data_IF_118361417753
#
_entry.id   IF_118361417753
#
_cell.length_a   1.000
_cell.length_b   1.000
_cell.length_c   1.000
_cell.angle_alpha   90.00
_cell.angle_beta   90.00
_cell.angle_gamma   90.00
#
_symmetry.space_group_name_H-M   'P 1'
#
loop_
_entity.id
_entity.type
_entity.pdbx_description
1 polymer ?
#
# COMPACT_ATOMS: atom_id res chain seq x y z
N UNK A 1 4.30 -8.59 -88.78
CA UNK A 1 5.57 -9.94 -88.05
C UNK A 1 4.75 -8.83 -86.43
N UNK A 2 5.70 -10.25 -86.00
CA UNK A 2 5.20 -10.59 -84.43
C UNK A 2 5.82 -9.70 -83.35
N UNK A 3 5.26 -9.14 -82.85
CA UNK A 3 5.40 -9.19 -80.94
C UNK A 3 4.75 -8.52 -80.42
N UNK A 4 4.15 -8.98 -79.31
CA UNK A 4 3.86 -9.24 -78.40
C UNK A 4 4.07 -8.50 -77.15
N UNK A 5 3.06 -8.01 -76.52
CA UNK A 5 2.55 -8.05 -74.69
C UNK A 5 3.10 -7.13 -73.88
N UNK A 6 3.05 -7.02 -72.64
CA UNK A 6 1.78 -6.89 -72.10
C UNK A 6 1.41 -5.47 -70.92
N UNK A 7 0.08 -4.99 -70.98
CA UNK A 7 -0.07 -4.85 -69.31
C UNK A 7 -0.15 -3.80 -68.56
N UNK A 8 -1.07 -2.96 -68.33
CA UNK A 8 -1.73 -2.76 -67.01
C UNK A 8 -3.09 -2.32 -66.97
N UNK A 9 -3.81 -3.73 -66.34
CA UNK A 9 -5.11 -3.65 -65.91
C UNK A 9 -5.71 -2.86 -64.52
N UNK A 10 -6.42 -2.21 -64.49
CA UNK A 10 -7.19 -1.69 -63.36
C UNK A 10 -7.68 -2.86 -62.62
N UNK A 11 -6.70 -2.78 -61.28
CA UNK A 11 -7.32 -3.85 -60.15
C UNK A 11 -8.08 -2.75 -58.91
N UNK A 12 -9.29 -2.98 -59.16
CA UNK A 12 -10.23 -2.66 -58.22
C UNK A 12 -9.58 -3.17 -56.70
N UNK A 13 -9.22 -2.12 -56.04
CA UNK A 13 -9.51 -2.50 -54.15
C UNK A 13 -10.40 -2.96 -54.00
N UNK A 14 -10.27 -4.35 -53.32
CA UNK A 14 -11.64 -5.08 -52.46
C UNK A 14 -10.98 -4.36 -51.11
N UNK A 15 -12.28 -4.19 -50.58
CA UNK A 15 -12.13 -3.42 -48.94
C UNK A 15 -12.36 -4.52 -48.28
N UNK A 16 -10.94 -5.50 -48.28
CA UNK A 16 -11.19 -6.54 -47.00
C UNK A 16 -11.53 -6.45 -46.03
N UNK A 17 -12.56 -6.14 -45.42
CA UNK A 17 -12.84 -6.16 -43.85
C UNK A 17 -12.20 -7.35 -43.27
N UNK A 18 -11.03 -7.09 -42.64
CA UNK A 18 -9.84 -7.53 -41.89
C UNK A 18 -11.18 -7.47 -40.47
N UNK A 19 -11.77 -8.49 -40.18
CA UNK A 19 -12.22 -8.73 -38.82
C UNK A 19 -11.20 -9.46 -38.19
N UNK A 20 -10.75 -8.26 -37.37
CA UNK A 20 -9.37 -8.33 -36.50
C UNK A 20 -9.98 -9.17 -35.50
N UNK A 21 -10.32 -10.43 -35.58
CA UNK A 21 -10.56 -11.68 -34.55
C UNK A 21 -9.25 -10.94 -33.16
N UNK A 22 -9.74 -10.36 -32.46
CA UNK A 22 -9.11 -10.52 -31.14
C UNK A 22 -8.94 -11.42 -30.69
N UNK A 23 -7.95 -11.78 -30.50
CA UNK A 23 -8.08 -13.29 -29.09
C UNK A 23 -9.06 -13.27 -28.02
N UNK A 24 -10.17 -13.25 -27.85
CA UNK A 24 -11.22 -13.27 -26.67
C UNK A 24 -10.39 -14.29 -25.64
N UNK A 25 -9.69 -12.95 -24.85
CA UNK A 25 -9.04 -13.75 -23.99
C UNK A 25 -10.05 -14.27 -22.97
N UNK A 26 -10.16 -15.32 -23.39
CA UNK A 26 -10.75 -16.29 -22.00
C UNK A 26 -11.12 -15.74 -20.86
N UNK A 27 -11.61 -15.09 -20.41
CA UNK A 27 -12.03 -14.85 -18.78
C UNK A 27 -11.34 -16.10 -18.64
N UNK A 28 -10.09 -16.06 -17.65
CA UNK A 28 -10.03 -17.11 -16.45
C UNK A 28 -11.25 -17.52 -16.07
N UNK A 29 -11.29 -19.01 -16.10
CA UNK A 29 -12.54 -19.38 -15.28
C UNK A 29 -12.28 -19.65 -13.95
N UNK A 30 -13.06 -18.41 -12.96
CA UNK A 30 -12.58 -18.10 -11.79
C UNK A 30 -14.21 -18.79 -11.43
N UNK A 31 -13.96 -19.68 -10.21
CA UNK A 31 -14.53 -20.14 -9.20
C UNK A 31 -14.54 -19.35 -8.29
N UNK A 32 -16.01 -19.04 -7.84
CA UNK A 32 -15.92 -18.31 -6.19
C UNK A 32 -16.51 -18.90 -5.36
N UNK A 33 -16.56 -18.76 -3.65
CA UNK A 33 -17.74 -19.18 -2.94
C UNK A 33 -17.55 -18.08 -1.69
N UNK A 34 -18.49 -19.01 -0.57
CA UNK A 34 -17.92 -18.03 0.39
C UNK A 34 -16.98 -18.84 1.28
N UNK A 35 -16.55 -18.30 2.01
CA UNK A 35 -15.21 -18.93 3.10
C UNK A 35 -15.51 -18.48 4.56
N UNK A 36 -17.09 -17.94 4.63
CA UNK A 36 -17.61 -18.08 6.03
C UNK A 36 -17.73 -16.18 6.24
N UNK A 37 -19.02 -16.31 6.75
CA UNK A 37 -19.24 -14.68 7.44
C UNK A 37 -19.52 -13.83 6.01
N UNK A 38 -18.62 -12.47 6.15
CA UNK A 38 -18.82 -11.74 5.38
C UNK A 38 -17.48 -12.07 3.80
N UNK A 39 -16.50 -13.02 4.80
CA UNK A 39 -15.64 -13.47 3.27
C UNK A 39 -15.72 -14.35 2.55
N UNK A 40 -15.10 -14.05 1.41
CA UNK A 40 -15.40 -15.22 -0.07
C UNK A 40 -13.99 -15.45 -0.59
N UNK A 41 -14.06 -16.35 -1.40
CA UNK A 41 -12.68 -16.93 -1.82
C UNK A 41 -13.32 -16.88 -3.50
N UNK A 42 -12.11 -16.70 -4.80
CA UNK A 42 -12.16 -16.79 -6.02
C UNK A 42 -10.38 -17.83 -6.15
N UNK A 43 -11.10 -18.67 -7.01
CA UNK A 43 -9.61 -19.27 -7.94
C UNK A 43 -9.66 -19.18 -8.66
N UNK A 44 -8.17 -18.95 -9.17
CA UNK A 44 -7.71 -18.81 -10.88
C UNK A 44 -6.86 -19.74 -11.00
N UNK A 45 -7.78 -20.61 -11.93
CA UNK A 45 -7.15 -21.81 -12.29
C UNK A 45 -6.06 -22.15 -13.27
N UNK A 46 -5.69 -20.70 -14.31
CA UNK A 46 -4.47 -20.35 -14.55
C UNK A 46 -3.25 -19.77 -14.23
N UNK A 47 -3.57 -19.38 -12.91
CA UNK A 47 -2.52 -19.07 -11.85
C UNK A 47 -2.37 -19.74 -10.74
N UNK A 48 -2.97 -20.93 -10.87
CA UNK A 48 -3.41 -21.27 -9.70
C UNK A 48 -3.43 -21.21 -8.56
N UNK A 49 -4.29 -19.84 -8.45
CA UNK A 49 -4.23 -18.79 -7.10
C UNK A 49 -5.48 -18.97 -5.92
N UNK A 50 -5.46 -19.34 -5.06
CA UNK A 50 -6.70 -19.34 -4.11
C UNK A 50 -6.75 -17.73 -3.50
N UNK A 51 -7.42 -16.90 -3.70
CA UNK A 51 -7.44 -15.67 -3.29
C UNK A 51 -8.80 -15.83 -2.32
N UNK A 52 -8.27 -15.03 -0.81
CA UNK A 52 -9.80 -14.62 -0.15
C UNK A 52 -9.69 -13.35 0.14
N UNK A 53 -10.85 -12.79 0.21
CA UNK A 53 -10.94 -11.55 0.25
C UNK A 53 -12.25 -11.24 1.52
N UNK A 54 -12.82 -10.10 1.47
CA UNK A 54 -13.72 -9.54 2.71
C UNK A 54 -13.37 -9.39 4.04
N UNK A 55 -13.98 -9.23 5.11
CA UNK A 55 -13.82 -8.38 6.28
C UNK A 55 -14.13 -9.53 7.40
N UNK A 56 -13.09 -9.23 8.52
CA UNK A 56 -13.32 -10.57 10.00
C UNK A 56 -12.71 -11.47 9.92
N UNK A 57 -13.22 -12.47 10.25
CA UNK A 57 -12.98 -13.65 10.08
C UNK A 57 -13.19 -14.55 9.15
N UNK A 58 -11.99 -15.51 7.96
CA UNK A 58 -12.54 -16.87 7.52
C UNK A 58 -13.07 -17.70 8.61
N UNK A 59 -14.17 -18.59 7.96
CA UNK A 59 -15.01 -19.47 8.47
C UNK A 59 -13.98 -20.86 9.18
N UNK A 60 -14.04 -21.36 10.01
CA UNK A 60 -13.50 -22.18 10.39
C UNK A 60 -13.45 -23.87 9.29
N UNK A 61 -12.45 -24.61 8.99
CA UNK A 61 -12.46 -25.56 8.39
C UNK A 61 -12.88 -27.09 9.06
N UNK A 62 -14.11 -27.02 8.54
CA UNK A 62 -14.72 -28.82 9.37
C UNK A 62 -14.59 -29.77 8.62
N UNK A 63 -14.48 -30.88 8.56
CA UNK A 63 -14.24 -31.98 7.53
C UNK A 63 -15.75 -32.41 8.06
N UNK A 64 -16.74 -32.32 8.45
CA UNK A 64 -17.99 -32.71 8.46
C UNK A 64 -18.64 -32.26 7.16
N UNK A 65 -19.64 -33.41 6.78
CA UNK A 65 -20.18 -32.77 5.45
C UNK A 65 -21.57 -32.48 5.92
N UNK A 66 -21.93 -32.68 7.16
CA UNK A 66 -23.53 -32.43 7.29
C UNK A 66 -23.96 -30.53 8.06
N UNK A 67 -22.60 -30.44 9.03
CA UNK A 67 -22.63 -28.54 9.78
C UNK A 67 -23.12 -27.50 8.25
N UNK A 68 -24.31 -26.79 8.57
CA UNK A 68 -24.44 -25.66 8.15
C UNK A 68 -22.41 -24.69 8.30
N UNK A 69 -22.33 -23.81 7.68
CA UNK A 69 -21.40 -23.02 7.52
C UNK A 69 -20.17 -23.77 6.01
N UNK A 70 -20.41 -24.26 5.53
CA UNK A 70 -19.78 -24.61 4.56
C UNK A 70 -18.66 -23.93 3.70
N UNK A 71 -16.84 -24.40 4.37
CA UNK A 71 -16.26 -24.19 3.73
C UNK A 71 -16.04 -24.84 2.37
N UNK A 72 -16.53 -23.70 1.01
CA UNK A 72 -16.52 -24.23 0.06
C UNK A 72 -15.35 -24.52 -1.44
N UNK A 73 -14.21 -24.32 -0.68
CA UNK A 73 -13.26 -23.96 -1.72
C UNK A 73 -12.26 -25.16 -1.61
N UNK A 74 -12.68 -26.54 -0.45
CA UNK A 74 -11.87 -27.40 -0.44
C UNK A 74 -11.44 -27.72 -2.02
N UNK A 75 -12.52 -28.05 -2.89
CA UNK A 75 -12.33 -28.93 -4.33
C UNK A 75 -11.01 -27.86 -4.87
N UNK A 76 -10.84 -26.93 -4.35
CA UNK A 76 -9.65 -25.71 -4.99
C UNK A 76 -8.12 -25.59 -4.40
N UNK A 77 -8.48 -26.46 -3.13
CA UNK A 77 -7.05 -26.08 -2.16
C UNK A 77 -5.80 -26.64 -2.58
N UNK A 78 -6.38 -28.37 -3.20
CA UNK A 78 -5.22 -28.87 -3.49
C UNK A 78 -4.81 -29.22 -4.80
N UNK A 79 -6.11 -28.65 -5.84
CA UNK A 79 -5.40 -27.47 -6.85
C UNK A 79 -4.28 -26.32 -7.11
N UNK A 80 -4.62 -25.40 -6.11
CA UNK A 80 -3.81 -24.57 -5.48
C UNK A 80 -2.69 -24.74 -5.42
N UNK A 81 -1.49 -23.71 -5.70
CA UNK A 81 -0.37 -23.51 -5.46
C UNK A 81 0.01 -22.45 -4.91
N UNK A 82 -0.30 -21.18 -4.64
CA UNK A 82 -0.49 -20.00 -4.25
C UNK A 82 -1.32 -19.71 -3.44
N UNK A 83 -1.62 -18.80 -2.10
CA UNK A 83 -3.08 -18.71 -1.62
C UNK A 83 -2.79 -16.91 -1.37
N UNK A 84 -3.63 -16.22 -1.70
CA UNK A 84 -3.29 -14.90 -1.09
C UNK A 84 -4.92 -13.88 -0.20
N UNK A 85 -4.28 -14.00 0.88
CA UNK A 85 -5.42 -13.58 1.87
C UNK A 85 -5.39 -11.94 2.01
N UNK A 86 -6.71 -11.05 1.56
CA UNK A 86 -6.34 -9.68 1.47
C UNK A 86 -6.63 -8.89 2.63
N UNK A 87 -6.62 -7.62 2.43
CA UNK A 87 -6.96 -6.63 3.49
C UNK A 87 -8.10 -6.53 4.07
N UNK A 88 -8.83 -6.55 5.35
CA UNK A 88 -10.08 -6.40 5.96
C UNK A 88 -10.39 -7.88 6.51
N UNK A 89 -9.28 -8.84 5.92
CA UNK A 89 -9.33 -10.40 7.22
C UNK A 89 -8.51 -9.74 8.47
N UNK A 90 -9.20 -10.24 9.43
CA UNK A 90 -8.64 -10.21 10.92
C UNK A 90 -8.52 -11.60 11.66
N UNK A 91 -8.92 -12.72 10.82
CA UNK A 91 -8.54 -13.56 11.80
C UNK A 91 -8.62 -14.73 10.59
N UNK A 92 -7.93 -15.93 10.37
CA UNK A 92 -7.61 -17.28 9.77
C UNK A 92 -8.68 -17.94 10.72
N UNK A 93 -9.66 -19.00 10.46
CA UNK A 93 -10.38 -19.68 10.97
C UNK A 93 -9.51 -21.31 11.06
N UNK A 94 -10.37 -22.21 12.00
CA UNK A 94 -9.47 -23.02 12.23
C UNK A 94 -9.42 -24.35 10.99
N UNK A 95 -8.17 -25.00 10.98
CA UNK A 95 -7.81 -25.80 9.68
C UNK A 95 -7.98 -24.54 8.53
N UNK A 96 -7.75 -23.69 8.14
CA UNK A 96 -8.04 -22.74 7.11
C UNK A 96 -7.29 -23.39 5.87
N UNK A 97 -6.31 -23.99 6.05
CA UNK A 97 -5.49 -24.68 4.80
C UNK A 97 -4.97 -26.08 5.20
N UNK A 98 -5.60 -26.89 6.36
CA UNK A 98 -5.35 -28.37 7.11
C UNK A 98 -5.39 -29.23 6.08
N UNK A 99 -4.45 -29.81 5.59
CA UNK A 99 -4.66 -31.47 4.68
C UNK A 99 -4.57 -31.17 3.41
N UNK A 100 -5.52 -30.98 2.89
CA UNK A 100 -5.69 -29.98 1.83
C UNK A 100 -4.41 -28.85 0.93
N UNK A 101 -3.91 -28.51 1.89
CA UNK A 101 -2.59 -27.15 1.55
C UNK A 101 -1.74 -28.18 1.26
N UNK A 102 -1.23 -29.26 0.92
CA UNK A 102 -0.17 -30.22 0.67
C UNK A 102 0.60 -29.75 -0.39
N UNK A 103 -0.61 -29.20 -1.41
CA UNK A 103 0.24 -28.36 -2.71
C UNK A 103 0.84 -26.96 -2.65
N UNK A 104 0.64 -26.09 -1.74
CA UNK A 104 0.69 -24.83 -1.59
C UNK A 104 2.36 -24.58 -0.79
N UNK A 105 2.74 -23.64 -1.87
CA UNK A 105 4.23 -23.66 -1.90
C UNK A 105 4.38 -21.71 -1.42
N UNK A 106 2.97 -21.10 -1.54
CA UNK A 106 3.38 -19.56 -0.83
C UNK A 106 2.50 -19.22 -0.70
N UNK A 107 2.22 -18.29 0.61
CA UNK A 107 1.00 -17.55 1.36
C UNK A 107 1.60 -16.44 1.53
N UNK A 108 0.28 -15.22 1.16
CA UNK A 108 0.17 -13.99 1.37
C UNK A 108 -0.64 -13.79 2.28
N UNK A 109 -0.20 -13.36 3.36
CA UNK A 109 -0.86 -12.91 4.69
C UNK A 109 -1.50 -11.20 4.70
N UNK A 110 -2.46 -10.19 5.38
CA UNK A 110 -2.72 -9.49 5.09
C UNK A 110 -2.46 -8.46 6.58
N UNK A 111 -2.06 -7.46 6.31
CA UNK A 111 -1.81 -6.23 7.52
C UNK A 111 -2.46 -6.58 8.46
N UNK A 112 -4.18 -6.50 8.21
CA UNK A 112 -5.04 -6.61 9.06
C UNK A 112 -5.62 -7.61 9.82
N UNK A 113 -4.47 -8.68 9.81
CA UNK A 113 -4.65 -10.03 10.61
C UNK A 113 -3.95 -10.13 11.87
N UNK A 114 -4.68 -10.59 12.96
CA UNK A 114 -4.75 -10.17 14.37
C UNK A 114 -4.64 -11.66 14.94
N UNK A 115 -5.04 -12.50 14.05
CA UNK A 115 -5.25 -13.92 14.65
C UNK A 115 -5.02 -15.59 13.81
N UNK A 116 -3.82 -16.62 14.15
CA UNK A 116 -4.34 -17.55 13.21
C UNK A 116 -5.08 -18.75 13.99
N UNK A 117 -5.95 -18.97 13.43
CA UNK A 117 -6.53 -20.69 14.40
C UNK A 117 -6.18 -21.62 14.69
N UNK A 118 -6.56 -22.64 15.12
CA UNK A 118 -5.91 -23.66 14.89
C UNK A 118 -5.82 -24.71 14.36
N UNK A 119 -4.57 -25.30 13.92
CA UNK A 119 -4.12 -25.87 12.62
C UNK A 119 -4.41 -25.28 11.83
N UNK A 120 -4.14 -24.15 11.31
CA UNK A 120 -4.44 -23.60 10.12
C UNK A 120 -4.10 -23.50 9.19
N UNK A 121 -2.88 -24.11 9.14
CA UNK A 121 -1.43 -24.37 8.12
C UNK A 121 -1.17 -26.32 8.42
N UNK A 122 -1.84 -26.54 9.11
CA UNK A 122 -1.53 -28.08 9.48
C UNK A 122 -1.33 -28.52 8.18
N UNK A 123 -0.03 -29.45 8.72
CA UNK A 123 0.50 -30.75 6.90
C UNK A 123 0.23 -29.72 5.69
N UNK A 124 1.13 -28.24 6.00
CA UNK A 124 1.40 -27.50 4.80
C UNK A 124 2.78 -27.67 4.27
N UNK A 125 3.04 -29.11 3.82
CA UNK A 125 4.50 -29.88 4.14
C UNK A 125 5.25 -29.04 2.54
N UNK A 126 4.66 -28.53 1.19
CA UNK A 126 5.23 -27.56 0.67
C UNK A 126 5.21 -26.28 0.93
N UNK A 127 4.71 -26.00 1.86
CA UNK A 127 5.11 -24.00 2.41
C UNK A 127 6.28 -24.53 3.15
N UNK A 128 7.79 -23.86 2.75
CA UNK A 128 8.67 -24.06 3.20
C UNK A 128 9.18 -22.42 3.80
N UNK A 129 8.05 -21.60 3.77
CA UNK A 129 8.42 -19.92 4.21
C UNK A 129 7.51 -19.37 4.83
N UNK A 130 6.89 -18.12 5.30
CA UNK A 130 5.59 -17.67 5.67
C UNK A 130 6.36 -16.06 6.21
N UNK A 131 5.48 -15.58 5.87
CA UNK A 131 5.94 -13.89 6.00
C UNK A 131 4.63 -13.89 7.21
N UNK A 132 4.98 -13.77 8.76
CA UNK A 132 3.82 -13.21 9.67
C UNK A 132 3.57 -11.44 9.85
N UNK A 133 2.70 -11.43 9.20
CA UNK A 133 2.45 -9.41 9.90
C UNK A 133 2.86 -9.38 11.00
N UNK A 134 3.24 -7.91 11.27
CA UNK A 134 3.54 -7.54 12.41
C UNK A 134 2.52 -7.26 13.69
N UNK A 135 1.22 -7.23 13.35
CA UNK A 135 -0.52 -7.05 13.28
C UNK A 135 -0.75 -8.12 14.23
N UNK A 136 0.33 -9.48 14.12
CA UNK A 136 -0.70 -10.75 14.56
C UNK A 136 -0.38 -10.76 16.71
N UNK A 137 -1.31 -11.09 17.11
CA UNK A 137 -1.14 -11.35 18.50
C UNK A 137 -1.65 -12.80 18.68
N UNK A 138 -1.99 -13.50 18.47
CA UNK A 138 -2.64 -14.60 18.82
C UNK A 138 -2.10 -15.78 17.48
N UNK A 139 -1.66 -17.03 18.27
CA UNK A 139 -1.58 -18.39 16.75
C UNK A 139 -1.54 -19.61 18.06
N UNK A 140 -2.59 -19.56 17.64
CA UNK A 140 -3.38 -21.00 18.45
C UNK A 140 -2.81 -22.23 18.06
N UNK A 141 -3.22 -23.37 19.14
CA UNK A 141 -2.25 -24.66 19.02
C UNK A 141 -2.18 -25.43 17.92
N UNK A 142 -1.53 -25.86 17.51
CA UNK A 142 -0.94 -26.83 16.26
C UNK A 142 -1.23 -25.87 14.70
N UNK A 143 -1.05 -24.60 14.95
CA UNK A 143 -1.52 -23.83 13.73
C UNK A 143 -0.30 -24.05 12.56
N UNK A 144 0.62 -24.27 12.67
CA UNK A 144 1.66 -25.39 11.97
C UNK A 144 2.33 -26.58 11.99
N UNK A 145 1.41 -27.31 13.14
CA UNK A 145 1.45 -28.80 13.28
C UNK A 145 1.87 -29.76 11.67
N UNK A 146 3.33 -30.03 11.37
CA UNK A 146 3.21 -31.05 10.53
C UNK A 146 3.26 -30.22 8.97
N UNK A 147 3.86 -28.81 9.30
CA UNK A 147 3.90 -28.18 8.06
C UNK A 147 5.42 -28.43 7.74
N UNK A 148 5.74 -27.92 6.22
CA UNK A 148 7.33 -27.88 5.93
C UNK A 148 7.74 -27.03 6.31
N UNK A 149 7.63 -25.61 7.21
CA UNK A 149 8.35 -24.67 7.07
C UNK A 149 9.45 -24.53 8.00
N UNK A 150 10.47 -24.35 7.36
CA UNK A 150 11.70 -23.73 8.22
C UNK A 150 11.87 -22.52 8.20
N UNK A 151 11.48 -21.78 7.81
CA UNK A 151 11.48 -20.10 8.13
C UNK A 151 10.21 -19.13 7.96
N UNK A 152 10.37 -18.88 9.21
CA UNK A 152 9.30 -17.90 9.35
C UNK A 152 10.00 -15.81 9.44
N UNK A 153 9.51 -15.75 8.11
CA UNK A 153 9.71 -13.79 8.85
C UNK A 153 9.00 -13.56 9.23
N UNK A 154 9.15 -12.64 10.30
CA UNK A 154 8.28 -11.88 11.45
C UNK A 154 8.24 -10.31 11.23
N UNK A 155 7.21 -9.87 10.65
CA UNK A 155 7.38 -8.42 10.01
C UNK A 155 7.49 -7.42 11.27
N UNK A 156 7.46 -8.39 12.58
CA UNK A 156 7.91 -6.89 13.34
C UNK A 156 9.26 -7.42 14.31
N UNK A 157 9.26 -6.85 15.55
CA UNK A 157 10.57 -7.14 16.16
C UNK A 157 10.80 -8.25 16.90
N UNK A 158 11.29 -8.87 17.23
CA UNK A 158 11.76 -9.82 18.35
C UNK A 158 10.80 -9.85 19.55
N UNK A 159 10.42 -8.43 20.36
CA UNK A 159 9.98 -7.87 21.51
C UNK A 159 8.12 -8.54 21.03
N UNK A 160 7.68 -8.30 20.10
CA UNK A 160 6.81 -8.29 19.50
C UNK A 160 6.33 -9.82 19.37
N UNK A 161 7.21 -10.73 18.92
CA UNK A 161 6.83 -12.02 18.31
C UNK A 161 7.00 -12.47 19.97
N UNK A 162 7.86 -12.19 20.94
CA UNK A 162 7.87 -13.20 21.94
C UNK A 162 6.86 -12.79 22.80
N UNK A 163 6.12 -11.63 22.73
CA UNK A 163 4.52 -10.87 23.01
C UNK A 163 3.23 -11.92 22.37
N UNK A 164 3.66 -11.95 21.30
CA UNK A 164 2.57 -13.21 20.49
C UNK A 164 1.97 -14.23 21.79
N UNK A 165 0.65 -14.52 21.99
CA UNK A 165 -0.49 -15.88 22.57
C UNK A 165 0.19 -16.68 21.66
N UNK A 166 1.10 -17.76 21.96
CA UNK A 166 1.61 -18.78 21.09
C UNK A 166 0.72 -19.98 21.80
N UNK A 167 -0.38 -20.61 21.65
CA UNK A 167 -1.33 -21.40 22.90
C UNK A 167 -0.28 -22.94 22.69
N UNK A 168 0.08 -23.50 24.10
CA UNK A 168 0.86 -25.00 23.70
C UNK A 168 0.44 -25.98 23.41
N UNK A 169 1.53 -26.54 22.09
CA UNK A 169 0.98 -27.80 21.34
C UNK A 169 1.25 -28.94 22.09
N UNK A 170 0.13 -28.99 23.80
CA UNK A 170 0.59 -30.65 24.17
C UNK A 170 -0.02 -31.69 23.98
N UNK A 171 -0.75 -31.60 22.34
CA UNK A 171 -1.61 -32.69 22.18
C UNK A 171 -0.71 -33.61 21.08
N UNK A 172 0.61 -33.25 20.66
CA UNK A 172 1.50 -33.39 19.55
C UNK A 172 2.45 -33.70 20.42
N UNK A 173 3.00 -34.79 19.39
CA UNK A 173 4.99 -35.30 19.61
C UNK A 173 5.83 -34.57 19.12
N UNK A 174 6.97 -34.76 20.16
CA UNK A 174 8.03 -33.65 20.07
C UNK A 174 8.55 -33.74 18.53
N UNK A 175 8.85 -32.29 18.37
CA UNK A 175 9.03 -32.44 16.59
C UNK A 175 8.42 -32.23 15.35
N UNK A 176 6.91 -31.97 15.75
CA UNK A 176 5.70 -31.62 14.50
C UNK A 176 5.23 -30.57 14.67
N UNK A 177 5.94 -29.55 15.60
CA UNK A 177 5.58 -28.25 15.83
C UNK A 177 6.86 -27.33 14.67
N UNK A 178 5.84 -27.37 13.60
CA UNK A 178 6.30 -26.23 12.60
C UNK A 178 6.85 -25.02 13.02
N UNK A 179 6.47 -24.38 13.83
CA UNK A 179 6.57 -23.06 14.38
C UNK A 179 8.27 -23.28 15.28
N UNK A 180 8.33 -24.59 16.34
CA UNK A 180 9.14 -24.55 17.07
C UNK A 180 10.27 -24.70 16.75
N UNK A 181 10.27 -25.38 14.77
CA UNK A 181 11.24 -25.92 14.63
C UNK A 181 11.97 -25.07 13.64
N UNK A 182 11.45 -24.11 13.37
CA UNK A 182 11.40 -23.10 11.91
C UNK A 182 12.43 -21.48 12.89
N UNK A 183 13.63 -21.30 12.03
CA UNK A 183 14.21 -20.01 12.08
C UNK A 183 13.58 -19.07 11.93
N UNK A 184 13.29 -17.73 12.82
CA UNK A 184 12.49 -17.11 12.64
C UNK A 184 12.99 -16.01 12.89
N UNK A 185 13.08 -15.27 11.39
CA UNK A 185 13.54 -13.46 10.85
C UNK A 185 12.81 -12.66 11.25
N UNK A 186 13.48 -11.75 12.17
CA UNK A 186 12.98 -10.49 12.68
C UNK A 186 12.91 -9.25 11.89
N UNK A 187 12.33 -8.94 10.84
CA UNK A 187 12.01 -8.50 9.68
C UNK A 187 11.98 -6.56 10.46
N UNK A 188 11.94 -6.32 11.42
CA UNK A 188 11.41 -5.33 11.99
C UNK A 188 13.01 -4.81 13.02
N UNK A 189 13.80 -5.53 12.78
CA UNK A 189 14.78 -5.36 13.64
C UNK A 189 16.10 -5.12 12.76
N UNK A 190 15.31 -5.48 11.08
CA UNK A 190 16.61 -5.14 9.75
C UNK A 190 16.29 -4.08 9.35
N UNK A 191 17.06 -3.01 9.03
CA UNK A 191 16.77 -1.74 7.70
C UNK A 191 15.96 -2.46 6.25
N UNK A 192 14.77 -1.46 6.06
CA UNK A 192 14.07 -1.79 4.89
C UNK A 192 15.04 -1.46 3.76
N UNK A 193 15.16 -2.88 2.81
CA UNK A 193 15.70 -2.83 1.60
C UNK A 193 16.45 -1.47 1.31
N UNK A 194 17.30 -0.56 0.87
CA UNK A 194 17.83 0.78 0.67
C UNK A 194 16.97 1.98 1.27
N UNK A 195 17.34 1.55 2.71
CA UNK A 195 17.11 2.84 3.56
C UNK A 195 17.74 2.22 4.97
N UNK A 196 18.03 2.97 5.86
CA UNK A 196 18.41 2.53 6.95
C UNK A 196 17.37 2.44 8.22
N UNK A 197 16.53 2.34 7.79
CA UNK A 197 14.83 2.65 8.56
C UNK A 197 14.46 1.39 8.99
N UNK A 198 14.14 1.25 9.98
CA UNK A 198 13.10 -0.71 10.78
C UNK A 198 11.64 -0.15 10.96
N UNK A 199 11.80 1.25 11.24
CA UNK A 199 10.31 1.21 11.38
C UNK A 199 9.03 1.24 10.10
N UNK A 200 9.73 1.30 9.49
CA UNK A 200 9.15 1.29 8.10
C UNK A 200 8.40 -0.32 7.50
N UNK A 201 9.28 -1.21 7.91
CA UNK A 201 9.11 -2.85 7.22
C UNK A 201 7.78 -3.03 6.89
N UNK A 202 6.84 -3.08 7.76
CA UNK A 202 5.59 -3.37 7.64
C UNK A 202 4.68 -2.26 7.39
N UNK A 203 5.18 -0.81 6.99
CA UNK A 203 4.34 0.63 7.20
C UNK A 203 4.15 0.24 6.00
N UNK A 204 2.55 0.94 5.62
CA UNK A 204 1.90 0.57 4.15
C UNK A 204 2.62 1.98 3.35
N UNK A 205 3.40 3.21 3.73
CA UNK A 205 3.96 3.76 3.39
C UNK A 205 5.62 4.08 2.74
N UNK A 206 5.39 2.47 2.87
CA UNK A 206 7.51 2.69 2.97
C UNK A 206 7.98 2.68 1.89
N UNK A 207 7.55 2.17 0.32
CA UNK A 207 7.76 2.80 -0.58
C UNK A 207 7.86 4.37 -0.83
N UNK A 208 7.19 5.01 -0.85
CA UNK A 208 6.82 6.51 -0.71
C UNK A 208 7.86 6.63 0.63
N UNK A 209 8.39 6.41 1.77
CA UNK A 209 9.56 6.84 2.53
C UNK A 209 10.63 6.59 1.66
N UNK A 210 11.06 5.51 1.04
CA UNK A 210 12.27 4.64 0.74
C UNK A 210 12.50 5.40 -0.53
N UNK A 211 11.77 5.81 -1.41
CA UNK A 211 11.75 6.92 -2.61
C UNK A 211 11.96 8.33 -2.47
N UNK A 212 11.22 9.63 -1.05
CA UNK A 212 11.84 10.11 -0.74
C UNK A 212 12.50 10.55 0.25
N UNK A 213 13.43 9.73 0.85
CA UNK A 213 14.80 9.34 1.39
C UNK A 213 15.91 9.09 0.41
N UNK A 214 15.85 8.48 -1.23
CA UNK A 214 16.36 8.50 -2.11
C UNK A 214 16.96 9.47 -2.92
N UNK A 215 15.67 10.27 -3.16
CA UNK A 215 15.72 11.50 -3.63
C UNK A 215 16.20 12.74 -2.56
N UNK A 216 16.29 12.66 -1.29
CA UNK A 216 16.96 13.06 -0.24
C UNK A 216 16.08 14.48 -0.16
N UNK A 217 14.65 14.08 -0.30
CA UNK A 217 13.57 14.80 -0.23
C UNK A 217 13.37 14.66 1.84
N UNK A 218 13.36 13.76 2.18
CA UNK A 218 13.23 13.14 4.14
C UNK A 218 14.65 13.07 4.23
N UNK A 219 14.55 12.89 5.45
CA UNK A 219 15.66 12.80 6.36
C UNK A 219 15.11 11.39 7.67
N UNK A 220 15.93 10.52 8.18
CA UNK A 220 15.15 10.12 9.57
C UNK A 220 14.74 11.39 10.38
N UNK A 221 14.14 10.67 11.77
CA UNK A 221 14.69 11.42 13.14
C UNK A 221 15.48 10.74 14.16
N UNK A 222 16.40 8.85 13.76
CA UNK A 222 17.17 9.18 13.96
C UNK A 222 18.11 8.02 13.00
N UNK A 223 18.94 7.49 13.13
CA UNK A 223 19.65 6.98 12.25
C UNK A 223 19.23 5.89 11.63
N UNK A 224 18.23 5.14 12.30
CA UNK A 224 17.51 3.61 12.08
C UNK A 224 15.77 4.17 12.00
N UNK A 225 15.21 4.85 12.68
CA UNK A 225 14.19 5.29 12.60
C UNK A 225 13.66 6.44 11.43
N UNK A 226 13.07 6.62 10.85
CA UNK A 226 12.10 7.43 9.48
C UNK A 226 11.27 8.30 11.04
N UNK A 227 10.22 7.87 11.34
CA UNK A 227 8.91 8.50 12.39
C UNK A 227 8.22 8.39 11.69
N UNK A 228 7.28 7.14 10.72
CA UNK A 228 6.42 7.61 10.01
C UNK A 228 5.24 8.17 10.61
N UNK A 229 4.99 7.94 11.87
CA UNK A 229 3.48 9.11 12.09
C UNK A 229 3.90 10.45 13.22
N UNK A 230 4.93 10.23 12.87
CA UNK A 230 5.40 11.56 13.29
C UNK A 230 4.92 12.62 12.61
N UNK A 231 5.36 13.79 13.66
CA UNK A 231 3.80 15.39 13.20
C UNK A 231 4.50 15.76 12.06
N UNK A 232 4.09 16.00 11.43
CA UNK A 232 4.52 17.21 9.72
C UNK A 232 4.32 18.35 9.86
N UNK A 233 5.03 19.27 10.17
CA UNK A 233 4.82 20.62 10.05
C UNK A 233 4.92 21.60 8.86
N UNK A 234 4.67 22.79 8.67
CA UNK A 234 4.00 23.45 7.73
C UNK A 234 5.50 23.75 7.27
N UNK A 235 6.55 24.28 7.90
CA UNK A 235 8.03 24.74 7.65
C UNK A 235 8.67 23.12 6.95
N UNK A 236 8.46 22.53 7.01
CA UNK A 236 8.81 20.60 6.89
C UNK A 236 8.42 20.58 5.90
N UNK A 237 6.84 20.84 5.78
CA UNK A 237 6.49 20.41 3.73
C UNK A 237 7.49 21.46 3.23
N UNK A 238 7.23 22.60 3.42
CA UNK A 238 8.29 23.63 2.29
C UNK A 238 9.44 23.15 2.02
N UNK A 239 9.87 22.93 3.45
CA UNK A 239 11.72 22.30 2.89
C UNK A 239 11.65 20.94 1.80
N UNK A 240 10.85 20.39 2.56
CA UNK A 240 10.63 19.05 1.13
C UNK A 240 10.32 19.45 -0.43
N UNK A 241 9.36 20.29 -0.75
CA UNK A 241 8.99 20.97 -1.71
C UNK A 241 10.74 21.95 -2.28
N UNK A 242 10.59 22.03 -1.25
CA UNK A 242 12.09 23.17 -1.90
C UNK A 242 12.84 22.12 -2.25
N UNK A 243 13.67 21.13 -2.03
CA UNK A 243 14.41 19.93 -2.22
C UNK A 243 13.97 19.46 -3.40
N UNK A 244 12.92 19.73 -3.46
CA UNK A 244 12.09 18.70 -4.74
C UNK A 244 12.34 19.71 -5.63
N UNK A 245 11.84 21.01 -5.89
CA UNK A 245 12.54 22.20 -6.64
C UNK A 245 14.21 22.12 -6.79
N UNK A 246 14.84 21.51 -6.21
CA UNK A 246 16.71 21.64 -6.47
C UNK A 246 17.22 22.78 -5.47
N UNK A 247 16.38 22.90 -4.56
CA UNK A 247 16.94 23.92 -3.46
C UNK A 247 16.97 25.52 -3.71
N UNK A 248 16.58 25.92 -5.06
CA UNK A 248 17.08 27.47 -5.49
C UNK A 248 17.34 28.24 -4.47
N UNK A 249 18.22 29.11 -4.76
CA UNK A 249 18.29 30.44 -3.73
C UNK A 249 17.27 31.15 -3.79
N UNK A 250 16.73 31.68 -2.42
CA UNK A 250 15.76 33.45 -2.78
C UNK A 250 16.78 34.34 -3.01
N UNK A 251 16.26 34.81 -3.53
CA UNK A 251 16.37 36.49 -4.09
C UNK A 251 16.55 37.38 -2.88
N UNK A 252 15.42 37.11 -1.89
CA UNK A 252 15.37 37.91 -0.60
C UNK A 252 15.44 37.47 0.68
N UNK A 253 15.75 38.01 1.94
CA UNK A 253 15.74 37.27 2.73
C UNK A 253 13.52 37.19 3.32
N UNK A 254 13.72 36.18 4.57
CA UNK A 254 12.60 36.08 4.70
C UNK A 254 11.36 37.10 5.39
N UNK A 255 10.31 37.63 5.05
CA UNK A 255 9.69 38.59 5.41
C UNK A 255 9.12 38.32 7.10
N UNK A 256 9.15 36.93 7.33
CA UNK A 256 8.13 36.58 7.95
C UNK A 256 9.00 36.81 9.88
N UNK A 257 8.26 37.49 10.74
CA UNK A 257 8.62 37.13 11.81
C UNK A 257 9.27 36.12 12.79
N UNK A 258 8.29 34.79 12.39
CA UNK A 258 8.23 33.84 12.70
C UNK A 258 9.57 32.91 12.09
N UNK A 259 10.41 33.30 11.15
CA UNK A 259 11.29 32.66 10.85
C UNK A 259 12.55 33.59 10.99
N UNK A 260 12.97 32.44 11.82
CA UNK A 260 14.40 33.39 12.30
C UNK A 260 15.58 32.69 11.42
N UNK A 261 16.86 33.79 11.18
CA UNK A 261 17.56 33.48 10.21
C UNK A 261 18.49 32.44 10.62
N UNK A 262 19.50 31.08 10.22
CA UNK A 262 19.95 30.25 10.16
C UNK A 262 18.64 28.67 11.00
N UNK A 263 17.52 28.80 10.67
CA UNK A 263 16.34 27.70 10.90
C UNK A 263 16.55 27.19 9.22
N UNK A 264 16.57 25.55 9.40
CA UNK A 264 16.73 25.00 8.43
C UNK A 264 15.39 24.75 7.28
N UNK A 265 14.61 25.47 7.67
CA UNK A 265 13.14 26.18 7.14
C UNK A 265 13.58 27.05 6.08
N UNK A 266 14.86 28.56 6.28
CA UNK A 266 14.42 29.86 6.44
C UNK A 266 14.50 29.97 5.04
N UNK A 267 15.54 29.18 4.23
CA UNK A 267 15.78 29.64 2.35
C UNK A 267 14.38 29.09 2.08
N UNK A 268 13.93 27.51 2.44
CA UNK A 268 12.53 27.11 1.79
C UNK A 268 11.37 27.91 1.71
N UNK A 269 11.49 28.82 3.02
CA UNK A 269 10.15 29.63 3.16
C UNK A 269 10.16 30.65 2.59
N UNK A 270 11.19 31.61 2.56
CA UNK A 270 11.79 32.68 1.93
C UNK A 270 11.46 32.31 0.22
N UNK A 271 12.13 31.48 -0.18
CA UNK A 271 11.74 30.99 -1.37
C UNK A 271 10.66 30.86 -2.05
N UNK A 272 9.91 30.28 -1.28
CA UNK A 272 8.55 29.85 -1.55
C UNK A 272 7.47 30.54 -1.78
N UNK A 273 7.85 31.64 -0.62
CA UNK A 273 6.97 32.95 -0.34
C UNK A 273 7.16 33.81 -1.35
N UNK A 274 8.33 34.29 -1.88
CA UNK A 274 8.67 35.28 -3.05
C UNK A 274 8.20 34.67 -4.37
N UNK A 275 8.02 33.01 -4.52
CA UNK A 275 7.21 32.77 -5.59
C UNK A 275 5.55 32.67 -5.55
N UNK A 276 5.14 33.17 -4.40
CA UNK A 276 3.94 32.62 -4.33
C UNK A 276 3.09 31.38 -4.22
N UNK A 277 4.18 30.32 -3.76
CA UNK A 277 4.04 29.19 -3.55
C UNK A 277 3.21 28.98 -2.09
N UNK A 278 3.69 30.24 -1.39
CA UNK A 278 2.61 29.91 -0.19
C UNK A 278 2.70 31.25 1.06
N UNK A 279 1.64 31.29 1.36
CA UNK A 279 1.25 33.04 1.96
C UNK A 279 1.10 32.56 3.63
N UNK A 280 1.39 33.97 4.66
CA UNK A 280 1.68 33.83 5.86
C UNK A 280 0.03 33.55 6.62
N UNK A 281 -0.16 33.08 7.38
CA UNK A 281 -1.24 33.40 8.64
C UNK A 281 -1.80 34.58 9.27
N UNK A 282 -1.14 35.80 8.04
CA UNK A 282 -1.43 37.27 9.18
C UNK A 282 -0.39 37.73 9.94
N UNK A 283 -0.68 38.96 10.57
CA UNK A 283 0.39 39.47 11.55
C UNK A 283 1.77 39.53 10.49
N UNK A 284 2.54 39.39 9.74
CA UNK A 284 3.66 39.09 9.31
C UNK A 284 4.26 37.43 10.29
N UNK A 285 3.34 36.46 10.37
CA UNK A 285 3.59 35.19 10.77
C UNK A 285 3.63 33.90 9.38
N UNK A 286 4.50 32.95 9.63
CA UNK A 286 4.24 32.07 8.82
C UNK A 286 3.71 30.83 8.93
N UNK A 287 4.05 30.63 10.30
CA UNK A 287 3.28 29.38 10.79
C UNK A 287 4.01 28.13 10.95
N UNK A 288 5.35 28.30 10.97
CA UNK A 288 6.52 27.36 10.60
C UNK A 288 6.43 25.53 11.27
N UNK A 289 5.98 26.08 12.42
CA UNK A 289 5.75 24.84 13.50
C UNK A 289 4.53 24.65 13.66
N UNK A 290 3.64 24.97 13.28
CA UNK A 290 1.72 24.60 12.82
C UNK A 290 2.36 23.36 12.24
N UNK A 291 1.00 22.51 12.81
CA UNK A 291 0.79 21.22 11.99
C UNK A 291 0.24 21.35 10.55
N UNK A 292 0.50 21.05 9.50
CA UNK A 292 0.19 21.11 8.21
C UNK A 292 -1.18 19.71 8.27
N UNK A 293 -2.30 20.96 7.89
CA UNK A 293 -3.51 19.94 7.37
C UNK A 293 -3.32 19.51 6.01
N UNK A 294 -4.26 18.65 5.35
CA UNK A 294 -4.20 18.00 4.06
C UNK A 294 -4.62 19.10 3.18
N UNK A 295 -5.41 19.49 3.43
CA UNK A 295 -5.84 21.03 2.66
C UNK A 295 -5.17 22.11 2.25
N UNK A 296 -4.06 22.32 3.36
CA UNK A 296 -2.72 23.41 3.21
C UNK A 296 -1.91 22.44 2.91
N UNK A 297 -1.58 21.35 2.64
CA UNK A 297 -0.70 20.69 1.74
C UNK A 297 -1.01 20.85 0.17
N UNK A 298 -2.24 19.92 0.12
CA UNK A 298 -2.92 20.60 -1.31
C UNK A 298 -2.67 21.74 -1.91
N UNK A 299 -3.02 22.89 -1.50
CA UNK A 299 -2.69 24.21 -1.15
C UNK A 299 -1.20 24.57 -1.93
N UNK A 300 -0.48 24.53 -1.32
CA UNK A 300 1.24 24.53 -1.14
C UNK A 300 1.59 23.82 -2.65
N UNK A 301 1.02 22.72 -2.78
CA UNK A 301 1.85 21.67 -4.10
C UNK A 301 0.65 22.45 -5.00
N UNK A 302 -0.55 22.61 -5.37
CA UNK A 302 -1.04 23.11 -5.99
C UNK A 302 -0.89 24.68 -6.73
N UNK A 303 -0.11 25.15 -5.75
CA UNK A 303 0.75 26.72 -6.32
C UNK A 303 1.65 26.78 -6.73
N UNK A 304 2.56 25.93 -6.28
CA UNK A 304 3.81 25.48 -6.97
C UNK A 304 3.45 24.35 -8.43
N UNK A 305 2.74 23.98 -8.77
CA UNK A 305 2.06 23.29 -9.98
C UNK A 305 1.97 24.64 -10.74
N UNK A 306 0.91 25.32 -10.43
CA UNK A 306 0.59 26.54 -11.43
C UNK A 306 2.13 27.36 -11.53
N UNK A 307 2.74 27.51 -10.44
CA UNK A 307 4.25 28.63 -10.69
C UNK A 307 5.15 27.91 -11.61
N UNK A 308 5.03 26.49 -11.96
CA UNK A 308 5.98 25.90 -12.56
C UNK A 308 5.37 25.64 -13.94
N UNK A 309 4.34 26.23 -14.06
CA UNK A 309 3.90 25.54 -15.16
C UNK A 309 3.17 23.96 -15.39
N UNK A 310 3.09 23.23 -14.29
CA UNK A 310 2.62 22.25 -13.95
C UNK A 310 1.19 21.68 -14.87
N UNK A 311 1.06 20.69 -14.66
CA UNK A 311 -0.71 20.28 -15.08
C UNK A 311 -1.89 20.28 -14.11
N UNK A 312 -2.43 21.38 -14.47
CA UNK A 312 -3.16 21.93 -13.27
C UNK A 312 -5.07 21.77 -13.74
N UNK A 313 -5.25 20.84 -14.38
CA UNK A 313 -6.40 19.84 -15.08
C UNK A 313 -7.25 20.13 -13.95
N UNK A 314 -8.57 20.07 -14.00
CA UNK A 314 -9.65 19.48 -13.17
C UNK A 314 -10.33 18.74 -13.87
N UNK A 315 -10.70 17.13 -12.95
CA UNK A 315 -11.05 16.31 -13.71
C UNK A 315 -12.94 16.75 -12.52
N UNK A 316 -13.83 17.51 -13.61
CA UNK A 316 -15.21 17.15 -13.42
C UNK A 316 -15.64 15.65 -12.15
N UNK A 317 -16.24 16.31 -11.17
CA UNK A 317 -17.02 15.88 -10.24
C UNK A 317 -15.82 14.92 -9.70
N UNK A 318 -14.64 15.78 -9.44
CA UNK A 318 -13.86 14.58 -8.81
C UNK A 318 -13.49 14.46 -7.39
N UNK A 319 -13.74 15.45 -6.50
CA UNK A 319 -14.48 15.03 -4.99
C UNK A 319 -15.68 14.18 -4.96
N UNK A 320 -16.85 14.29 -6.04
CA UNK A 320 -18.11 13.48 -5.68
C UNK A 320 -17.90 12.16 -4.95
N UNK A 321 -17.25 11.13 -4.58
CA UNK A 321 -16.73 9.97 -4.26
C UNK A 321 -16.55 10.48 -2.80
N UNK A 322 -16.42 11.67 -1.92
CA UNK A 322 -15.67 12.03 -0.45
C UNK A 322 -17.16 12.66 0.28
N UNK A 323 -17.21 11.96 1.12
CA UNK A 323 -18.48 12.51 2.11
C UNK A 323 -18.14 13.42 2.97
N UNK A 324 -16.94 14.04 3.07
CA UNK A 324 -16.59 15.24 3.80
C UNK A 324 -16.32 16.48 2.76
N UNK A 325 -16.47 16.06 1.32
CA UNK A 325 -16.21 17.32 0.47
C UNK A 325 -16.84 18.82 0.80
N UNK A 326 -17.52 19.10 1.77
CA UNK A 326 -18.13 20.41 2.37
C UNK A 326 -17.67 20.71 3.32
N UNK A 327 -16.65 19.91 4.09
CA UNK A 327 -15.56 20.27 4.95
C UNK A 327 -14.38 21.19 4.22
N UNK A 328 -14.03 21.03 2.92
CA UNK A 328 -12.93 21.60 2.59
C UNK A 328 -13.30 23.48 2.72
N UNK A 329 -12.24 23.95 3.04
CA UNK A 329 -12.35 25.37 3.16
C UNK A 329 -12.20 26.17 1.74
N UNK A 330 -13.44 27.21 1.86
CA UNK A 330 -13.00 27.57 -0.03
C UNK A 330 -12.14 27.96 -0.56
N UNK A 331 -11.35 28.43 0.02
CA UNK A 331 -9.53 28.80 0.00
C UNK A 331 -9.26 27.26 -0.78
N UNK A 332 -9.22 26.69 -0.41
CA UNK A 332 -8.41 25.25 -0.63
C UNK A 332 -9.39 24.27 -2.00
N UNK A 333 -10.40 24.13 -2.04
CA UNK A 333 -11.23 24.26 -2.84
C UNK A 333 -11.22 23.73 -4.23
N UNK A 334 -10.48 24.38 -4.95
CA UNK A 334 -9.42 24.44 -6.26
C UNK A 334 -8.42 23.10 -5.84
N UNK A 335 -7.76 23.79 -4.66
CA UNK A 335 -6.39 22.96 -4.79
C UNK A 335 -6.56 21.26 -4.28
N UNK A 336 -7.79 21.29 -3.84
CA UNK A 336 -8.24 19.62 -3.37
C UNK A 336 -9.04 18.88 -4.84
N UNK A 337 -9.56 19.75 -5.34
CA UNK A 337 -10.06 19.37 -6.61
C UNK A 337 -8.95 18.88 -7.57
N UNK A 338 -8.49 19.71 -7.99
CA UNK A 338 -6.58 19.31 -8.62
C UNK A 338 -6.34 18.28 -7.81
N UNK A 339 -5.75 18.41 -7.00
CA UNK A 339 -4.91 17.10 -6.25
C UNK A 339 -5.78 15.44 -5.66
N UNK A 340 -6.93 15.43 -6.02
CA UNK A 340 -7.81 14.73 -6.56
C UNK A 340 -7.26 14.17 -8.02
N UNK A 341 -8.30 15.17 -8.57
CA UNK A 341 -7.72 14.50 -10.19
C UNK A 341 -6.71 13.84 -10.68
N UNK A 342 -5.09 14.47 -10.01
CA UNK A 342 -4.08 14.23 -10.19
C UNK A 342 -4.08 13.01 -9.63
N UNK A 343 -4.78 11.90 -8.51
CA UNK A 343 -3.94 10.77 -7.20
C UNK A 343 -2.98 11.79 -6.73
N UNK A 344 -3.01 13.05 -6.49
CA UNK A 344 -1.71 13.16 -5.26
C UNK A 344 -2.57 13.15 -3.81
N UNK A 345 -3.34 13.19 -3.90
CA UNK A 345 -4.43 12.93 -2.38
C UNK A 345 -5.69 12.07 -3.07
N UNK A 346 -5.51 10.89 -2.22
CA UNK A 346 -6.36 10.03 -3.10
C UNK A 346 -7.97 9.29 -1.35
N UNK A 347 -7.60 10.46 -0.30
CA UNK A 347 -8.29 10.20 0.31
C UNK A 347 -8.20 8.72 1.38
N UNK A 348 -8.83 8.42 2.65
CA UNK A 348 -9.08 7.14 3.19
C UNK A 348 -10.28 7.13 3.59
N UNK A 349 -11.05 5.50 3.50
CA UNK A 349 -12.40 5.23 3.84
C UNK A 349 -13.32 6.28 3.68
N UNK A 350 -13.55 6.72 1.72
CA UNK A 350 -14.51 7.62 1.19
C UNK A 350 -13.94 8.95 1.80
N UNK A 351 -13.24 9.60 2.78
CA UNK A 351 -13.31 10.79 3.39
C UNK A 351 -11.82 11.48 2.53
N UNK A 352 -11.89 12.63 2.67
CA UNK A 352 -10.56 13.83 2.44
C UNK A 352 -9.96 13.82 3.74
N UNK A 353 -10.44 14.00 4.93
CA UNK A 353 -10.35 15.26 6.22
C UNK A 353 -9.22 16.50 5.54
N UNK A 354 -10.18 17.31 5.17
CA UNK A 354 -9.63 18.87 4.65
C UNK A 354 -8.44 19.13 5.54
N UNK A 355 -9.15 19.41 7.03
CA UNK A 355 -8.56 19.85 8.41
C UNK A 355 -7.81 18.74 9.17
N UNK A 356 -7.55 17.56 8.59
CA UNK A 356 -6.95 16.68 9.79
C UNK A 356 -5.44 16.94 8.95
N UNK A 357 -4.95 16.76 10.04
CA UNK A 357 -3.37 17.26 10.16
C UNK A 357 -2.25 16.00 9.32
N UNK A 358 -1.49 16.17 8.55
CA UNK A 358 -0.86 14.74 8.00
C UNK A 358 0.18 14.13 8.42
N UNK A 359 0.75 13.05 8.94
CA UNK A 359 1.80 12.16 8.98
C UNK A 359 3.18 12.65 7.88
N UNK A 360 4.22 12.29 8.92
CA UNK A 360 5.28 12.32 7.66
C UNK A 360 5.12 11.46 6.39
N UNK A 361 4.58 9.69 7.29
CA UNK A 361 4.38 9.37 5.95
C UNK A 361 3.32 9.28 5.06
N UNK A 362 2.55 9.92 5.12
CA UNK A 362 1.30 10.42 4.37
C UNK A 362 1.71 11.51 3.83
N UNK A 363 2.74 13.07 4.05
CA UNK A 363 3.14 13.77 2.68
C UNK A 363 4.51 13.11 1.93
N UNK A 364 5.51 12.01 2.47
CA UNK A 364 6.15 11.68 2.12
C UNK A 364 5.11 10.79 0.76
N UNK A 365 4.08 9.83 0.81
CA UNK A 365 3.42 9.37 -0.15
C UNK A 365 2.39 10.77 -0.84
N UNK A 366 1.86 11.50 -0.53
CA UNK A 366 1.82 12.84 -1.27
C UNK A 366 2.69 13.23 -2.44
N UNK A 367 4.33 13.41 -2.08
CA UNK A 367 5.27 13.96 -2.86
C UNK A 367 5.40 12.76 -3.78
N UNK A 368 5.58 11.51 -3.28
CA UNK A 368 5.33 10.34 -4.05
C UNK A 368 4.42 10.06 -5.64
N UNK A 369 3.07 9.96 -5.01
CA UNK A 369 1.93 10.20 -5.68
C UNK A 369 2.38 11.22 -6.69
N UNK A 370 3.02 12.49 -6.59
CA UNK A 370 3.27 13.74 -7.25
C UNK A 370 4.20 13.53 -8.11
N UNK A 371 5.07 12.90 -8.42
CA UNK A 371 6.80 12.37 -8.86
C UNK A 371 7.22 12.98 -9.98
N UNK A 372 5.31 12.06 -10.97
CA UNK A 372 5.40 12.23 -12.37
C UNK A 372 5.08 13.64 -12.52
N UNK A 373 4.29 13.93 -11.95
CA UNK A 373 3.71 15.32 -12.19
C UNK A 373 4.62 17.03 -11.69
N UNK A 374 5.05 16.37 -10.64
CA UNK A 374 6.08 17.61 -10.13
C UNK A 374 7.50 17.69 -10.25
N UNK A 375 8.16 16.86 -10.66
CA UNK A 375 9.18 16.31 -11.44
C UNK A 375 9.37 18.08 -12.34
#
# INVERSE_FOLDING_TARGET
>A
MKKKAPTRILSLALAAALLCSLPVFAQAAVSTGSAGGSTRWAYDSSARTLTFTGSGSTGDYRWSSSAAGKCTYMSVLMKSRTVAVKEGITRLGDSFLANGGNSISSVSLPQSLREIGPFAFMETRKLKSITIPAGVRKIDHGAFAQSGIADVYFEGTRAQWDAIDKAPNASFAPGVDGLKNAAIHFLGDTPYPGTPFTDINSHWGREAVKWAYGEKLFSGVSGTEFGPEGRMERGMLVTVLHRLAGEPAPQSACAFTDVPKGRYYEKAVAWASENGIVSGEGGGRFGPGGKITREQAAKILYSYAVKYGKDVSIRPGALSGFSDQEKISSWAQEAMEWAVSHGVLNGSGGKLNPGGTASRAEVAQIFYNSRALLA
#
